data_IF_249200088734
#
_entry.id   IF_249200088734
#
_cell.length_a   1.000
_cell.length_b   1.000
_cell.length_c   1.000
_cell.angle_alpha   90.00
_cell.angle_beta   90.00
_cell.angle_gamma   90.00
#
_symmetry.space_group_name_H-M   'P 1'
#
loop_
_entity.id
_entity.type
_entity.pdbx_description
1 polymer ?
#
# COMPACT_ATOMS: atom_id res chain seq x y z
N UNK A 1 -20.83 -21.69 -31.25
CA UNK A 1 -19.18 -21.73 -30.99
C UNK A 1 -18.24 -21.05 -31.75
N UNK A 2 -18.45 -19.74 -31.80
CA UNK A 2 -17.69 -18.43 -32.79
C UNK A 2 -17.30 -17.49 -32.53
N UNK A 3 -17.46 -17.29 -30.78
CA UNK A 3 -16.96 -15.78 -30.23
C UNK A 3 -16.37 -16.13 -28.69
N UNK A 4 -15.84 -17.25 -28.89
CA UNK A 4 -14.89 -17.28 -27.64
C UNK A 4 -13.13 -17.04 -28.61
N UNK A 5 -12.84 -17.25 -29.59
CA UNK A 5 -11.87 -16.63 -30.55
C UNK A 5 -11.33 -15.26 -30.63
N UNK A 6 -12.47 -14.76 -30.30
CA UNK A 6 -12.20 -13.24 -30.04
C UNK A 6 -11.47 -12.31 -29.19
N UNK A 7 -11.21 -13.30 -28.27
CA UNK A 7 -10.71 -12.80 -26.95
C UNK A 7 -9.50 -13.17 -26.79
N UNK A 8 -9.03 -14.10 -27.56
CA UNK A 8 -6.97 -14.38 -27.39
C UNK A 8 -6.28 -12.99 -28.17
N UNK A 9 -6.68 -12.39 -29.39
CA UNK A 9 -5.27 -11.28 -29.40
C UNK A 9 -5.15 -9.92 -28.90
N UNK A 10 -6.69 -9.53 -27.40
CA UNK A 10 -5.82 -8.39 -26.94
C UNK A 10 -5.30 -8.60 -25.49
N UNK A 11 -5.42 -10.47 -25.12
CA UNK A 11 -4.58 -10.83 -24.19
C UNK A 11 -3.13 -11.15 -25.30
N UNK A 12 -2.92 -11.02 -26.36
CA UNK A 12 -1.75 -11.59 -26.89
C UNK A 12 -1.06 -10.80 -27.34
N UNK A 13 -1.31 -8.94 -27.39
CA UNK A 13 -1.11 -7.80 -27.69
C UNK A 13 -0.31 -7.05 -26.61
N UNK A 14 -0.42 -7.86 -25.37
CA UNK A 14 0.71 -7.73 -24.17
C UNK A 14 2.30 -8.56 -24.12
N UNK A 15 1.76 -9.51 -25.41
CA UNK A 15 2.49 -10.41 -25.51
C UNK A 15 3.73 -10.68 -26.51
N UNK A 16 4.05 -9.44 -26.84
CA UNK A 16 5.21 -8.93 -27.74
C UNK A 16 6.04 -9.18 -26.70
N UNK A 17 7.12 -9.97 -27.20
CA UNK A 17 8.34 -10.56 -26.48
C UNK A 17 9.39 -9.41 -26.60
N UNK A 18 9.07 -8.71 -25.18
CA UNK A 18 10.64 -7.80 -25.54
C UNK A 18 11.73 -8.25 -25.20
N UNK A 19 12.73 -8.24 -25.28
CA UNK A 19 13.84 -7.96 -26.10
C UNK A 19 14.95 -8.63 -24.70
N UNK A 20 15.40 -9.59 -24.68
CA UNK A 20 16.20 -9.95 -23.26
C UNK A 20 16.80 -9.30 -22.71
N UNK A 21 16.52 -9.42 -21.24
CA UNK A 21 16.68 -8.51 -20.07
C UNK A 21 17.19 -7.33 -20.10
N UNK A 22 17.18 -6.44 -20.29
CA UNK A 22 18.27 -5.50 -19.54
C UNK A 22 18.55 -6.05 -17.96
N UNK A 23 19.77 -5.76 -17.77
CA UNK A 23 20.70 -6.17 -16.75
C UNK A 23 20.44 -6.10 -15.10
N UNK A 24 19.80 -7.23 -14.63
CA UNK A 24 19.48 -7.33 -13.28
C UNK A 24 19.68 -5.96 -12.42
N UNK A 25 18.37 -5.11 -12.30
CA UNK A 25 17.89 -4.48 -11.40
C UNK A 25 19.06 -4.98 -9.75
N UNK A 26 19.78 -3.80 -9.88
CA UNK A 26 20.92 -4.23 -8.61
C UNK A 26 19.83 -4.21 -7.84
N UNK A 27 20.09 -5.94 -6.81
CA UNK A 27 19.11 -5.52 -5.63
C UNK A 27 19.80 -4.67 -4.23
N UNK A 28 19.19 -3.45 -4.55
CA UNK A 28 19.21 -2.47 -3.32
C UNK A 28 18.60 -2.75 -2.17
N UNK A 29 18.72 -4.00 -1.76
CA UNK A 29 18.28 -4.36 -0.52
C UNK A 29 19.54 -3.78 0.31
N UNK A 30 18.91 -2.36 0.42
CA UNK A 30 19.33 -1.43 1.65
C UNK A 30 17.99 -1.04 2.01
N UNK A 31 17.90 -1.56 3.30
CA UNK A 31 16.66 -0.66 4.62
C UNK A 31 16.36 0.85 3.93
N UNK A 32 14.76 0.27 4.13
CA UNK A 32 14.45 1.75 3.57
C UNK A 32 14.62 2.82 3.69
N UNK A 33 15.58 3.16 4.90
CA UNK A 33 16.06 4.22 5.60
C UNK A 33 16.68 5.11 4.40
N UNK A 34 16.58 6.01 4.22
CA UNK A 34 16.78 6.99 3.43
C UNK A 34 17.57 7.63 4.89
N UNK A 35 18.44 7.78 5.31
CA UNK A 35 19.21 8.65 6.21
C UNK A 35 19.54 10.12 5.87
N UNK A 36 18.17 10.93 6.40
CA UNK A 36 18.77 12.80 6.93
C UNK A 36 18.89 12.86 8.61
N UNK A 37 19.89 13.19 8.62
CA UNK A 37 20.14 13.49 10.07
C UNK A 37 20.09 12.68 10.89
N UNK A 38 21.43 13.47 11.67
CA UNK A 38 21.87 12.10 12.66
C UNK A 38 20.90 11.59 13.58
N UNK A 39 21.66 10.93 14.49
CA UNK A 39 20.51 10.22 15.74
C UNK A 39 19.61 10.97 16.04
N UNK A 40 18.73 11.17 16.24
CA UNK A 40 17.59 12.05 17.22
C UNK A 40 17.23 10.89 17.95
N UNK A 41 18.13 9.98 18.36
CA UNK A 41 17.66 9.06 19.76
C UNK A 41 18.03 9.87 20.98
N UNK A 42 17.66 9.88 22.16
CA UNK A 42 17.85 10.43 23.35
C UNK A 42 16.91 10.61 23.93
N UNK A 43 16.63 11.28 25.03
CA UNK A 43 15.88 11.40 26.22
C UNK A 43 15.55 12.61 26.17
N UNK A 44 14.33 12.92 25.69
CA UNK A 44 13.45 14.16 26.24
C UNK A 44 12.75 14.58 27.92
N UNK A 45 13.35 15.47 28.27
CA UNK A 45 12.88 15.82 29.48
C UNK A 45 11.48 16.78 29.52
N UNK A 46 10.52 16.55 30.05
CA UNK A 46 9.16 17.46 30.40
C UNK A 46 8.97 17.75 31.70
N UNK A 47 8.80 18.97 31.57
CA UNK A 47 8.68 20.00 32.60
C UNK A 47 7.24 20.44 33.04
N UNK A 48 6.17 19.66 33.66
CA UNK A 48 4.55 19.97 33.70
C UNK A 48 4.39 21.03 34.87
N UNK A 49 4.71 21.94 34.16
CA UNK A 49 4.63 23.22 35.76
C UNK A 49 3.24 23.37 36.43
N UNK A 50 2.27 22.66 36.13
CA UNK A 50 1.08 23.03 36.60
C UNK A 50 0.81 21.53 38.07
N UNK A 51 2.32 20.44 38.03
CA UNK A 51 2.45 19.83 39.21
C UNK A 51 4.02 20.15 39.26
N UNK A 52 4.74 20.71 38.88
CA UNK A 52 6.20 20.92 39.16
C UNK A 52 6.76 19.55 39.02
N UNK A 53 6.55 18.74 38.23
CA UNK A 53 7.04 17.16 38.05
C UNK A 53 7.67 17.35 37.08
N UNK A 54 8.81 16.46 37.01
CA UNK A 54 9.51 16.41 35.50
C UNK A 54 9.37 15.07 35.18
N UNK A 55 9.36 14.52 34.02
CA UNK A 55 9.29 13.38 33.19
C UNK A 55 10.27 12.89 31.98
N UNK A 56 10.82 12.12 32.22
CA UNK A 56 11.37 11.33 30.75
C UNK A 56 11.22 10.86 29.34
N UNK A 57 10.99 10.89 28.15
CA UNK A 57 10.43 9.96 27.32
C UNK A 57 11.53 9.94 26.65
N UNK A 58 11.65 8.42 26.12
CA UNK A 58 12.60 8.34 25.43
C UNK A 58 11.97 8.43 23.58
N UNK A 59 13.08 9.16 22.92
CA UNK A 59 12.99 9.94 21.58
C UNK A 59 13.66 8.13 20.73
N UNK A 60 12.64 7.95 19.60
CA UNK A 60 12.89 6.81 19.03
C UNK A 60 14.11 7.88 17.52
N UNK A 61 14.58 6.33 16.93
CA UNK A 61 15.58 7.12 15.77
C UNK A 61 15.17 7.82 14.91
N UNK A 62 13.73 7.38 14.69
CA UNK A 62 12.82 8.40 13.66
C UNK A 62 12.70 9.64 14.19
N UNK A 63 13.43 10.21 15.36
CA UNK A 63 12.71 11.32 15.76
C UNK A 63 11.05 11.36 16.68
N UNK A 64 10.37 10.11 16.76
CA UNK A 64 8.99 10.22 17.21
C UNK A 64 9.10 9.47 18.76
N UNK A 65 8.33 10.29 19.49
CA UNK A 65 8.01 9.84 21.18
C UNK A 65 6.24 8.69 20.97
N UNK A 66 6.54 8.00 21.50
CA UNK A 66 5.08 7.30 22.05
C UNK A 66 4.36 7.83 22.93
N UNK A 67 2.60 8.36 22.19
CA UNK A 67 2.27 8.89 22.62
C UNK A 67 1.12 8.54 23.77
N UNK A 68 1.62 7.11 24.21
CA UNK A 68 1.15 6.86 25.40
C UNK A 68 2.29 7.06 26.58
N UNK A 69 3.38 7.22 26.29
CA UNK A 69 4.53 7.68 27.19
C UNK A 69 3.95 8.93 27.93
N UNK A 70 3.03 9.78 27.51
CA UNK A 70 2.31 11.59 27.85
C UNK A 70 1.45 10.90 28.47
N UNK A 71 0.46 9.82 28.35
CA UNK A 71 -0.33 9.79 29.54
C UNK A 71 -0.09 9.53 30.57
N UNK A 72 1.41 9.19 31.24
CA UNK A 72 1.72 9.36 32.55
C UNK A 72 1.61 10.56 33.01
N UNK A 73 1.98 11.05 32.57
CA UNK A 73 1.56 12.77 32.97
C UNK A 73 0.43 13.47 33.56
N UNK A 74 0.11 13.49 34.58
CA UNK A 74 -1.28 13.36 35.21
C UNK A 74 -1.33 14.34 36.33
N UNK A 75 -2.22 15.50 36.32
CA UNK A 75 -2.67 16.77 37.08
C UNK A 75 -3.12 16.29 38.44
N UNK A 76 -3.93 15.12 38.74
CA UNK A 76 -4.15 14.79 39.73
C UNK A 76 -4.69 12.95 40.13
N UNK A 77 -5.37 12.57 40.65
CA UNK A 77 -6.31 11.39 40.99
C UNK A 77 -7.18 10.78 40.07
N UNK A 78 -7.72 11.97 39.38
CA UNK A 78 -8.93 11.59 38.44
C UNK A 78 -8.66 12.14 37.42
N UNK A 79 -7.59 12.36 36.57
CA UNK A 79 -7.12 12.39 35.36
C UNK A 79 -6.74 11.08 34.72
N UNK A 80 -7.16 11.14 33.12
CA UNK A 80 -6.89 9.79 32.62
C UNK A 80 -4.94 9.97 31.89
N UNK A 81 -4.67 11.21 31.88
CA UNK A 81 -3.61 11.46 31.51
C UNK A 81 -3.42 12.37 30.49
N UNK A 82 -2.16 12.87 30.18
CA UNK A 82 -2.17 14.09 28.75
C UNK A 82 -2.62 12.73 27.58
N UNK A 83 -3.57 14.37 26.61
CA UNK A 83 -3.82 14.05 25.66
C UNK A 83 -2.98 14.85 24.45
N UNK A 84 -2.71 14.03 23.18
CA UNK A 84 -1.99 14.65 22.19
C UNK A 84 -3.54 14.98 21.50
N UNK A 85 -3.64 16.47 21.16
CA UNK A 85 -4.61 17.26 20.57
C UNK A 85 -3.78 17.41 18.80
N UNK A 86 -3.83 16.51 17.46
CA UNK A 86 -3.44 17.01 16.41
C UNK A 86 -4.65 16.90 15.20
N UNK A 87 -6.07 17.38 15.06
CA UNK A 87 -6.90 17.33 14.38
C UNK A 87 -5.77 17.07 12.73
N UNK A 88 -6.19 15.90 12.16
CA UNK A 88 -5.71 15.84 11.14
C UNK A 88 -4.49 14.81 10.61
N UNK A 89 -3.81 14.40 12.20
CA UNK A 89 -2.66 14.06 11.99
C UNK A 89 -1.47 14.19 11.48
N UNK A 90 -1.46 16.23 11.62
CA UNK A 90 0.08 16.67 10.60
C UNK A 90 1.19 16.15 11.75
N UNK A 91 1.36 16.19 12.46
CA UNK A 91 2.41 16.17 13.16
C UNK A 91 2.19 14.81 14.06
N UNK A 92 1.72 13.67 14.17
CA UNK A 92 1.43 12.36 14.17
C UNK A 92 1.80 11.27 13.41
N UNK A 93 2.41 10.45 13.65
CA UNK A 93 3.01 9.28 13.43
C UNK A 93 1.92 7.69 14.10
N UNK A 94 0.79 8.01 12.95
CA UNK A 94 0.32 6.58 13.49
C UNK A 94 0.99 5.04 13.59
N UNK A 95 1.54 5.46 12.32
CA UNK A 95 1.78 3.79 12.25
C UNK A 95 3.34 3.60 11.31
N UNK A 96 4.04 2.66 11.66
CA UNK A 96 5.23 2.19 11.56
C UNK A 96 5.05 1.37 10.28
N UNK A 97 5.38 1.98 8.80
CA UNK A 97 5.58 0.72 7.74
C UNK A 97 6.90 0.97 7.13
N UNK A 98 7.11 -0.05 6.14
CA UNK A 98 8.32 -0.67 5.49
C UNK A 98 7.84 -0.60 4.12
N UNK A 99 6.73 0.02 3.43
CA UNK A 99 6.36 -0.50 2.35
C UNK A 99 6.52 1.08 1.53
N UNK A 100 6.37 1.91 1.92
CA UNK A 100 6.41 3.32 0.77
C UNK A 100 7.32 4.20 1.36
N UNK A 101 8.55 5.46 1.29
CA UNK A 101 8.89 6.46 1.60
C UNK A 101 8.49 7.56 0.53
N UNK A 102 7.78 8.49 0.96
CA UNK A 102 7.75 9.70 0.38
C UNK A 102 8.57 10.85 1.07
N UNK A 103 9.49 11.53 0.55
CA UNK A 103 9.86 12.94 0.97
C UNK A 103 9.25 14.16 -0.27
N UNK A 104 8.56 14.96 -0.04
CA UNK A 104 7.60 15.83 -0.48
C UNK A 104 8.66 17.24 -1.06
N UNK A 105 9.74 17.46 -0.06
CA UNK A 105 10.52 18.40 -0.72
C UNK A 105 11.69 18.14 -1.26
N UNK A 106 11.96 16.99 -1.35
CA UNK A 106 13.16 16.12 -2.49
C UNK A 106 12.43 15.86 -3.70
N UNK A 107 11.00 15.58 -3.15
CA UNK A 107 10.14 14.58 -4.61
C UNK A 107 10.47 13.17 -4.74
N UNK A 108 10.79 12.59 -3.49
CA UNK A 108 11.38 11.24 -3.44
C UNK A 108 10.46 10.55 -3.30
N UNK A 109 10.07 9.56 -4.26
CA UNK A 109 9.27 8.16 -3.96
C UNK A 109 9.70 6.87 -4.11
N UNK A 110 9.32 6.37 -2.82
CA UNK A 110 9.67 4.76 -3.09
C UNK A 110 9.08 4.07 -2.26
N UNK A 111 9.25 2.84 -3.53
CA UNK A 111 8.60 1.76 -3.05
C UNK A 111 9.63 0.57 -2.47
N UNK A 112 9.56 -0.04 -1.37
CA UNK A 112 10.42 -1.14 -0.72
C UNK A 112 11.39 -0.38 -0.51
N UNK A 113 12.35 0.59 -1.31
CA UNK A 113 13.66 1.19 -1.44
C UNK A 113 13.81 1.43 -2.67
N UNK A 114 12.76 0.89 -3.64
CA UNK A 114 13.38 1.26 -5.08
C UNK A 114 12.64 2.63 -5.74
N UNK A 115 13.21 3.25 -6.32
CA UNK A 115 12.90 4.52 -7.08
C UNK A 115 11.88 4.16 -7.66
N UNK A 116 10.16 5.04 -7.71
CA UNK A 116 9.36 4.61 -8.46
C UNK A 116 9.18 5.06 -10.07
N UNK A 117 10.22 5.79 -10.72
CA UNK A 117 10.86 6.28 -12.17
C UNK A 117 11.63 4.84 -11.98
N UNK A 118 12.39 4.01 -11.77
CA UNK A 118 13.06 2.62 -11.87
C UNK A 118 12.16 1.71 -12.42
N UNK A 119 11.01 1.59 -11.32
CA UNK A 119 9.50 0.64 -11.19
C UNK A 119 9.09 0.88 -12.33
N UNK A 120 8.52 2.11 -12.47
CA UNK A 120 7.66 2.37 -13.92
C UNK A 120 8.44 2.41 -15.24
N UNK A 121 9.75 2.42 -15.25
CA UNK A 121 10.20 1.76 -16.38
C UNK A 121 10.39 0.35 -16.81
N UNK A 122 11.02 -0.17 -15.82
CA UNK A 122 11.65 -1.62 -15.35
C UNK A 122 10.37 -2.77 -15.20
N UNK A 123 9.70 -2.73 -14.31
CA UNK A 123 8.70 -3.80 -14.04
C UNK A 123 7.27 -3.48 -14.51
N UNK A 124 6.42 -4.30 -14.89
CA UNK A 124 5.27 -5.02 -14.69
C UNK A 124 4.18 -4.71 -13.66
N UNK A 125 3.22 -4.34 -14.01
CA UNK A 125 2.25 -3.89 -12.80
C UNK A 125 2.46 -5.32 -11.91
N UNK A 126 2.43 -6.01 -12.56
CA UNK A 126 2.33 -7.39 -11.27
C UNK A 126 3.31 -7.49 -10.70
N UNK A 127 4.37 -7.24 -11.01
CA UNK A 127 5.73 -7.10 -10.43
C UNK A 127 5.59 -6.89 -9.64
N UNK A 128 5.18 -4.87 -9.54
CA UNK A 128 5.14 -3.96 -8.60
C UNK A 128 3.93 -4.58 -7.46
N UNK A 129 2.95 -5.14 -7.57
CA UNK A 129 2.39 -5.37 -6.83
C UNK A 129 2.47 -6.55 -6.11
N UNK A 130 3.43 -7.23 -6.47
CA UNK A 130 4.49 -8.60 -5.49
C UNK A 130 5.23 -7.86 -4.80
N UNK A 131 6.01 -7.29 -5.11
CA UNK A 131 7.03 -6.37 -4.31
C UNK A 131 6.38 -5.42 -2.84
N UNK A 132 5.15 -4.92 -3.65
CA UNK A 132 4.37 -4.32 -2.50
C UNK A 132 3.97 -5.69 -1.65
N UNK A 133 3.60 -6.53 -1.44
CA UNK A 133 2.67 -7.64 -0.79
C UNK A 133 3.36 -8.40 -0.42
N UNK A 134 5.17 -8.86 -0.51
CA UNK A 134 5.98 -9.90 -0.34
C UNK A 134 7.32 -8.99 -0.22
N UNK A 135 7.56 -7.98 -0.55
CA UNK A 135 8.58 -7.21 -0.29
C UNK A 135 9.72 -7.32 -0.63
N UNK A 136 9.42 -8.37 -2.11
CA UNK A 136 10.77 -8.45 -2.88
C UNK A 136 10.35 -8.49 -4.12
N UNK A 137 11.40 -8.36 -5.11
CA UNK A 137 10.92 -8.40 -6.54
C UNK A 137 10.61 -10.06 -6.67
N UNK A 138 9.52 -10.52 -7.80
CA UNK A 138 9.71 -11.68 -7.82
C UNK A 138 10.74 -12.71 -8.79
N UNK A 139 11.11 -13.50 -8.75
CA UNK A 139 11.27 -14.72 -9.97
C UNK A 139 10.50 -14.88 -10.83
N UNK A 140 11.12 -15.48 -12.20
CA UNK A 140 10.69 -15.92 -13.46
C UNK A 140 9.14 -16.59 -12.96
N UNK A 141 9.42 -17.16 -12.09
CA UNK A 141 8.49 -18.79 -11.48
C UNK A 141 7.75 -18.31 -11.33
N UNK A 142 7.93 -17.18 -9.90
CA UNK A 142 6.88 -16.81 -9.00
C UNK A 142 5.60 -15.53 -9.69
N UNK A 143 6.19 -15.30 -10.43
CA UNK A 143 5.39 -14.16 -11.60
C UNK A 143 4.38 -15.18 -12.58
N UNK A 144 4.94 -16.05 -12.79
CA UNK A 144 4.07 -17.06 -13.91
C UNK A 144 3.54 -17.84 -12.87
N UNK A 145 3.58 -17.90 -11.77
CA UNK A 145 2.63 -18.33 -10.77
C UNK A 145 1.69 -17.44 -10.30
N UNK A 146 2.01 -16.19 -10.08
CA UNK A 146 0.79 -14.97 -9.65
C UNK A 146 0.68 -14.67 -10.91
N UNK A 147 0.59 -14.62 -11.98
CA UNK A 147 -0.15 -14.22 -12.95
C UNK A 147 -1.28 -15.25 -13.71
N UNK A 148 -0.85 -16.75 -13.12
CA UNK A 148 -1.78 -17.88 -12.77
C UNK A 148 -2.90 -17.57 -11.88
N UNK A 149 -2.24 -17.35 -10.91
CA UNK A 149 -3.48 -17.21 -9.92
C UNK A 149 -4.54 -16.14 -9.83
N UNK A 150 -3.90 -14.75 -10.84
CA UNK A 150 -4.71 -13.56 -10.93
C UNK A 150 -5.91 -13.94 -11.97
N UNK A 151 -5.35 -14.70 -12.98
CA UNK A 151 -6.01 -14.74 -13.90
C UNK A 151 -7.17 -16.09 -13.53
N UNK A 152 -7.05 -17.14 -12.75
CA UNK A 152 -8.16 -17.73 -12.50
C UNK A 152 -9.28 -17.08 -11.48
N UNK A 153 -8.52 -16.15 -10.53
CA UNK A 153 -9.64 -15.37 -10.16
C UNK A 153 -10.04 -13.71 -10.69
N UNK A 154 -10.05 -13.74 -11.98
CA UNK A 154 -10.43 -12.82 -12.83
C UNK A 154 -11.58 -12.99 -13.36
N UNK A 155 -12.07 -13.91 -12.79
CA UNK A 155 -13.93 -14.34 -13.50
C UNK A 155 -14.72 -13.32 -12.65
N UNK A 156 -15.63 -12.50 -13.06
CA UNK A 156 -16.45 -11.68 -12.23
C UNK A 156 -18.44 -12.82 -12.34
N UNK A 157 -18.58 -12.74 -10.90
CA UNK A 157 -19.68 -13.30 -10.46
C UNK A 157 -20.75 -12.95 -11.21
N UNK A 158 -21.91 -13.57 -11.41
CA UNK A 158 -22.70 -13.26 -12.17
C UNK A 158 -23.35 -11.92 -12.02
N UNK A 159 -24.11 -12.54 -10.30
CA UNK A 159 -24.33 -11.24 -9.19
C UNK A 159 -23.79 -9.99 -9.23
N UNK A 160 -22.44 -9.68 -9.47
CA UNK A 160 -21.91 -8.29 -9.89
C UNK A 160 -21.98 -7.92 -11.12
N UNK A 161 -22.58 -8.29 -11.95
CA UNK A 161 -22.97 -8.01 -13.49
C UNK A 161 -24.39 -7.28 -12.91
N UNK A 162 -25.47 -8.52 -12.47
CA UNK A 162 -26.31 -7.74 -12.12
C UNK A 162 -26.83 -6.39 -11.34
N UNK A 163 -25.93 -6.41 -10.29
CA UNK A 163 -25.78 -4.92 -9.54
C UNK A 163 -24.94 -3.74 -10.88
N UNK A 164 -24.13 -4.03 -11.67
CA UNK A 164 -23.54 -2.66 -12.26
C UNK A 164 -24.95 -2.53 -13.12
N UNK A 165 -25.84 -3.51 -13.97
CA UNK A 165 -27.38 -3.32 -14.86
C UNK A 165 -27.87 -2.91 -13.87
N UNK A 166 -28.61 -2.94 -12.94
CA UNK A 166 -29.13 -2.38 -11.45
C UNK A 166 -29.00 -0.67 -11.59
N UNK A 167 -27.21 -0.08 -11.59
CA UNK A 167 -27.25 1.41 -11.60
C UNK A 167 -28.19 1.87 -12.50
N UNK A 168 -28.34 3.01 -11.93
CA UNK A 168 -28.19 4.31 -12.74
C UNK A 168 -26.95 4.53 -13.95
N UNK A 169 -26.98 4.98 -15.36
CA UNK A 169 -26.44 5.43 -16.48
C UNK A 169 -25.47 6.39 -15.57
N UNK A 170 -25.60 7.16 -14.89
CA UNK A 170 -24.94 8.34 -14.17
C UNK A 170 -24.23 7.79 -12.42
N UNK A 171 -24.18 6.40 -12.27
CA UNK A 171 -23.58 6.16 -11.50
C UNK A 171 -22.50 6.40 -10.79
N UNK A 172 -21.57 6.75 -9.79
CA UNK A 172 -20.26 6.91 -10.22
C UNK A 172 -19.58 5.06 -9.81
N UNK A 173 -18.67 4.62 -11.26
CA UNK A 173 -18.05 3.58 -10.84
C UNK A 173 -18.25 3.29 -9.48
N UNK A 174 -17.08 3.66 -8.98
CA UNK A 174 -16.72 3.49 -7.44
C UNK A 174 -17.62 2.80 -6.59
N UNK A 175 -19.00 2.92 -6.46
CA UNK A 175 -20.32 2.86 -5.67
C UNK A 175 -20.31 1.40 -6.11
N UNK A 176 -20.63 0.71 -7.39
CA UNK A 176 -20.85 -0.68 -7.63
C UNK A 176 -19.62 -1.12 -7.58
N UNK A 177 -18.37 -0.96 -7.78
CA UNK A 177 -17.46 -1.71 -6.98
C UNK A 177 -17.31 -1.91 -5.26
N UNK A 178 -17.34 -1.10 -4.70
CA UNK A 178 -17.53 -0.70 -3.03
C UNK A 178 -18.59 -1.97 -2.83
N UNK A 179 -19.82 -1.76 -3.12
CA UNK A 179 -20.69 -3.03 -2.75
C UNK A 179 -20.44 -4.06 -3.09
N UNK A 180 -19.60 -4.84 -4.35
CA UNK A 180 -18.94 -6.06 -4.52
C UNK A 180 -17.71 -6.64 -3.36
N UNK A 181 -16.88 -5.59 -3.08
CA UNK A 181 -15.89 -5.89 -2.06
C UNK A 181 -16.15 -6.39 -0.49
N UNK A 182 -17.26 -5.43 -0.49
CA UNK A 182 -17.96 -5.79 0.88
C UNK A 182 -18.79 -7.36 1.38
N UNK A 183 -19.04 -7.86 0.58
CA UNK A 183 -19.59 -8.75 0.26
C UNK A 183 -18.60 -10.37 0.43
N UNK A 184 -17.57 -9.95 0.02
CA UNK A 184 -16.46 -10.91 0.24
C UNK A 184 -16.10 -11.27 1.57
N UNK A 185 -16.53 -12.63 2.19
CA UNK A 185 -15.72 -13.26 3.38
C UNK A 185 -14.71 -14.00 3.77
N UNK A 186 -13.57 -13.83 2.72
CA UNK A 186 -12.70 -14.33 2.70
C UNK A 186 -11.17 -14.45 3.17
N UNK A 187 -10.54 -15.90 3.31
CA UNK A 187 -8.83 -15.03 3.95
C UNK A 187 -8.11 -14.16 3.35
N UNK A 188 -7.54 -13.43 4.19
CA UNK A 188 -6.60 -12.28 3.30
C UNK A 188 -5.92 -12.82 2.49
N UNK A 189 -5.09 -13.52 1.86
CA UNK A 189 -4.48 -13.53 0.94
C UNK A 189 -4.92 -13.99 -0.25
N UNK A 190 -5.86 -14.75 -0.38
CA UNK A 190 -7.15 -15.25 -1.20
C UNK A 190 -7.73 -13.83 -1.78
N UNK A 191 -7.97 -12.53 -0.71
CA UNK A 191 -8.67 -11.66 -1.16
C UNK A 191 -7.80 -10.68 -2.05
N UNK A 192 -6.75 -11.02 -1.47
CA UNK A 192 -5.51 -10.09 -2.34
C UNK A 192 -5.50 -10.29 -3.77
N UNK A 193 -5.47 -11.35 -3.86
CA UNK A 193 -5.38 -11.91 -5.34
C UNK A 193 -6.33 -11.56 -6.21
N UNK A 194 -8.16 -11.94 -5.28
CA UNK A 194 -9.23 -11.51 -5.65
C UNK A 194 -9.92 -10.17 -6.19
N UNK A 195 -8.92 -9.54 -5.40
CA UNK A 195 -9.18 -7.77 -5.50
C UNK A 195 -8.11 -7.38 -6.41
N UNK A 196 -7.02 -7.80 -6.62
CA UNK A 196 -6.15 -7.61 -7.50
C UNK A 196 -6.52 -7.96 -9.41
N UNK A 197 -7.02 -9.44 -9.32
CA UNK A 197 -7.71 -9.46 -10.56
C UNK A 197 -9.11 -9.07 -11.35
N UNK A 198 -10.26 -8.73 -10.20
CA UNK A 198 -10.69 -7.95 -10.42
C UNK A 198 -10.94 -6.36 -10.53
N UNK A 199 -10.19 -6.06 -9.55
CA UNK A 199 -9.99 -4.49 -10.23
C UNK A 199 -9.24 -4.48 -11.56
N UNK A 200 -8.39 -5.24 -11.82
CA UNK A 200 -7.95 -5.07 -13.09
C UNK A 200 -8.90 -5.26 -14.35
N UNK A 201 -9.90 -5.91 -14.38
CA UNK A 201 -11.22 -6.36 -15.35
C UNK A 201 -11.73 -4.82 -15.21
N UNK A 202 -12.13 -4.34 -13.72
CA UNK A 202 -13.36 -3.01 -13.75
C UNK A 202 -12.39 -1.82 -14.06
N UNK A 203 -11.04 -1.69 -14.35
CA UNK A 203 -10.59 -0.66 -15.15
C UNK A 203 -9.86 -0.41 -16.54
N UNK A 204 -9.87 -1.39 -16.86
CA UNK A 204 -9.97 -1.99 -18.67
C UNK A 204 -11.11 -1.64 -19.09
N UNK A 205 -12.20 -2.21 -18.63
CA UNK A 205 -13.49 -1.99 -19.47
C UNK A 205 -14.00 -0.25 -19.33
N UNK A 206 -13.24 0.89 -18.65
CA UNK A 206 -13.99 2.12 -18.34
C UNK A 206 -12.15 3.10 -18.80
N UNK A 207 -11.39 2.62 -19.66
CA UNK A 207 -10.54 3.27 -20.91
C UNK A 207 -11.71 3.11 -21.81
N UNK A 208 -11.96 4.78 -22.50
CA UNK A 208 -12.67 4.49 -23.69
C UNK A 208 -11.71 4.68 -24.55
#
# INVERSE_FOLDING_TARGET
MERVNARLPVLSAHLEVSDPMPAAIKPWCTSSAGAPHGSLMGNLTIVDERTGKKYQVPVSEDGTVKSIDLKKITTGKDDKGLKLYDPGYFNTAPVRSSISYIDGDEGILRYRGYPIEELAENCTFLEVAYLLIYGNLPSQRQLADLEFEVSQHSAVPQGLLDIIQSMPQDAHPSGAFGQYIYKSKQVRDKQIFRILGQVLLFTIDFVP
#
